data_IF_019734057361
#
_entry.id   IF_019734057361
#
_cell.length_a   1.000
_cell.length_b   1.000
_cell.length_c   1.000
_cell.angle_alpha   90.00
_cell.angle_beta   90.00
_cell.angle_gamma   90.00
#
_symmetry.space_group_name_H-M   'P 1'
#
loop_
_entity.id
_entity.type
_entity.pdbx_description
1 polymer ?
#
# COMPACT_ATOMS: atom_id res chain seq x y z
N UNK A 1 21.09 -9.83 -0.32
CA UNK A 1 21.62 -9.23 -1.12
C UNK A 1 20.94 -7.81 -1.90
N UNK A 2 20.95 -7.47 -2.83
CA UNK A 2 20.60 -6.33 -3.48
C UNK A 2 19.56 -7.21 -4.74
N UNK A 3 19.95 -8.40 -5.03
CA UNK A 3 18.93 -9.01 -5.76
C UNK A 3 17.77 -9.66 -4.82
N UNK A 4 18.07 -10.49 -3.54
CA UNK A 4 16.60 -10.30 -3.16
C UNK A 4 15.76 -9.42 -2.89
N UNK A 5 16.36 -7.58 -2.12
CA UNK A 5 15.62 -7.03 -2.31
C UNK A 5 14.67 -6.00 -3.30
N UNK A 6 15.72 -6.64 -4.82
CA UNK A 6 15.03 -6.51 -5.82
C UNK A 6 13.64 -7.30 -6.11
N UNK A 7 13.73 -8.61 -5.56
CA UNK A 7 12.69 -9.77 -6.40
C UNK A 7 11.70 -9.48 -5.07
N UNK A 8 12.06 -8.98 -3.66
CA UNK A 8 11.03 -8.83 -2.50
C UNK A 8 9.91 -7.45 -3.15
N UNK A 9 10.70 -6.25 -4.01
CA UNK A 9 10.17 -5.49 -4.12
C UNK A 9 9.28 -5.72 -5.05
N UNK A 10 9.62 -6.42 -6.18
CA UNK A 10 8.75 -7.04 -7.41
C UNK A 10 7.54 -7.40 -7.25
N UNK A 11 7.70 -8.48 -6.09
CA UNK A 11 6.76 -9.47 -6.12
C UNK A 11 5.92 -9.07 -4.80
N UNK A 12 6.45 -8.10 -4.48
CA UNK A 12 5.34 -6.98 -3.28
C UNK A 12 4.35 -6.01 -3.87
N UNK A 13 5.30 -5.46 -4.95
CA UNK A 13 4.47 -4.76 -5.68
C UNK A 13 3.40 -5.59 -6.74
N UNK A 14 3.53 -6.67 -7.08
CA UNK A 14 2.67 -6.72 -7.98
C UNK A 14 1.60 -7.70 -6.97
N UNK A 15 2.06 -8.18 -5.65
CA UNK A 15 0.43 -8.50 -5.14
C UNK A 15 -0.31 -7.57 -4.68
N UNK A 16 0.32 -6.27 -4.46
CA UNK A 16 -0.65 -5.37 -4.11
C UNK A 16 -1.23 -4.72 -5.41
N UNK A 17 -0.32 -4.91 -6.72
CA UNK A 17 -1.82 -4.53 -7.39
C UNK A 17 -2.83 -5.20 -7.89
N UNK A 18 -2.28 -6.33 -7.69
CA UNK A 18 -3.72 -7.64 -7.49
C UNK A 18 -4.78 -7.31 -6.78
N UNK A 19 -3.80 -7.37 -5.34
CA UNK A 19 -4.83 -7.20 -4.80
C UNK A 19 -6.08 -5.83 -4.94
N UNK A 20 -5.71 -4.92 -4.72
CA UNK A 20 -6.48 -3.59 -5.25
C UNK A 20 -6.62 -3.12 -6.80
N UNK A 21 -6.64 -3.89 -7.84
CA UNK A 21 -6.67 -3.33 -8.99
C UNK A 21 -8.15 -3.22 -9.51
N UNK A 22 -9.27 -4.45 -8.54
CA UNK A 22 -10.41 -5.13 -8.90
C UNK A 22 -11.56 -3.50 -7.93
N UNK A 23 -10.59 -2.49 -7.36
CA UNK A 23 -11.21 -1.25 -6.75
C UNK A 23 -10.69 -0.26 -7.91
N UNK A 24 -9.66 -0.46 -8.38
CA UNK A 24 -9.32 0.68 -9.55
C UNK A 24 -10.45 0.63 -10.89
N UNK A 25 -10.65 -0.71 -11.19
CA UNK A 25 -11.69 -0.84 -12.49
C UNK A 25 -13.22 -0.42 -11.78
N UNK A 26 -13.45 0.25 -10.36
CA UNK A 26 -14.87 0.59 -10.25
C UNK A 26 -14.71 2.45 -10.74
N UNK A 27 -13.35 3.15 -10.94
CA UNK A 27 -13.32 4.57 -11.10
C UNK A 27 -14.05 4.89 -12.29
N UNK A 28 -14.71 5.37 -12.27
CA UNK A 28 -15.34 6.20 -13.24
C UNK A 28 -15.28 8.19 -13.23
N UNK A 29 -15.89 8.65 -14.40
CA UNK A 29 -16.52 10.01 -14.33
C UNK A 29 -17.09 10.59 -12.94
N UNK A 30 -17.74 9.91 -12.14
CA UNK A 30 -18.74 10.60 -11.13
C UNK A 30 -17.83 10.04 -9.76
N UNK A 31 -16.59 9.76 -9.70
CA UNK A 31 -15.36 9.22 -8.62
C UNK A 31 -14.81 10.25 -8.74
N UNK A 32 -14.91 10.83 -7.43
CA UNK A 32 -14.31 12.58 -7.16
C UNK A 32 -13.49 11.74 -5.22
N UNK A 33 -12.62 12.67 -5.67
CA UNK A 33 -11.40 12.48 -3.97
C UNK A 33 -11.44 14.10 -3.10
N UNK A 34 -12.42 14.47 -2.06
CA UNK A 34 -11.92 14.71 -0.96
C UNK A 34 -10.91 15.00 -0.46
N UNK A 35 -9.89 16.10 -0.17
CA UNK A 35 -9.19 16.05 1.11
C UNK A 35 -9.94 16.81 2.10
N UNK A 36 -9.29 15.76 2.99
CA UNK A 36 -10.16 15.73 4.55
C UNK A 36 -8.81 16.94 5.23
N UNK A 37 -8.98 18.15 6.21
CA UNK A 37 -8.16 18.83 6.94
C UNK A 37 -6.92 18.00 7.49
N UNK A 38 -5.70 18.34 6.53
CA UNK A 38 -4.40 17.76 7.07
C UNK A 38 -3.85 18.66 7.92
N UNK A 39 -3.60 18.36 9.16
CA UNK A 39 -2.47 19.51 9.77
C UNK A 39 -1.15 19.11 9.54
N UNK A 40 -0.83 20.08 9.15
CA UNK A 40 0.97 19.81 8.78
C UNK A 40 1.55 21.41 9.26
N UNK A 41 2.88 21.24 9.33
CA UNK A 41 3.44 22.60 9.67
C UNK A 41 4.52 22.51 8.64
N UNK A 42 5.04 23.85 8.04
CA UNK A 42 5.70 23.75 6.78
C UNK A 42 7.30 23.17 6.65
N UNK A 43 7.83 22.92 7.76
CA UNK A 43 8.98 22.32 8.05
C UNK A 43 8.71 20.74 8.44
N UNK A 44 7.57 20.36 8.70
CA UNK A 44 7.03 18.61 8.52
C UNK A 44 7.94 18.04 7.57
N UNK A 45 8.70 16.99 7.89
CA UNK A 45 9.25 16.32 7.17
C UNK A 45 8.36 14.59 6.84
N UNK A 46 7.40 14.07 7.46
CA UNK A 46 6.51 13.10 7.31
C UNK A 46 5.15 14.16 7.51
N UNK A 47 3.96 13.92 7.03
CA UNK A 47 2.69 13.80 7.02
C UNK A 47 1.60 13.03 6.48
N UNK A 48 0.61 13.17 7.28
CA UNK A 48 -0.45 12.24 7.01
C UNK A 48 -1.58 13.27 6.24
N UNK A 49 -2.02 12.54 4.84
CA UNK A 49 -3.02 13.78 4.08
C UNK A 49 -3.99 12.45 3.93
N UNK A 50 -5.05 12.65 4.32
CA UNK A 50 -6.05 12.03 4.71
C UNK A 50 -7.08 12.32 3.60
N UNK A 51 -8.00 11.24 2.90
CA UNK A 51 -8.83 11.78 1.76
C UNK A 51 -10.34 10.96 2.04
N UNK A 52 -11.15 10.86 1.41
CA UNK A 52 -12.22 10.06 1.20
C UNK A 52 -12.55 10.31 -0.51
N UNK A 53 -12.71 9.05 -0.92
CA UNK A 53 -13.07 8.54 -1.94
C UNK A 53 -14.58 8.37 -2.31
N UNK A 54 -15.30 9.34 -2.88
CA UNK A 54 -16.66 9.08 -3.38
C UNK A 54 -16.60 8.45 -4.58
N UNK A 55 -17.37 7.18 -4.37
CA UNK A 55 -18.43 6.76 -5.93
C UNK A 55 -20.17 6.55 -5.96
N UNK A 56 -20.46 5.55 -6.79
CA UNK A 56 -21.57 5.00 -6.53
C UNK A 56 -22.52 4.21 -5.08
N UNK A 57 -21.65 4.74 -3.86
CA UNK A 57 -21.69 3.82 -2.58
C UNK A 57 -21.16 4.73 -1.58
N UNK A 58 -20.84 4.05 -0.48
CA UNK A 58 -20.25 4.70 0.90
C UNK A 58 -18.88 5.01 0.24
N UNK A 59 -18.97 6.20 0.94
CA UNK A 59 -17.37 6.90 0.75
C UNK A 59 -16.32 5.93 1.33
N UNK A 60 -15.17 5.58 0.82
CA UNK A 60 -13.98 5.05 1.20
C UNK A 60 -12.79 6.19 1.69
N UNK A 61 -12.55 5.99 3.09
CA UNK A 61 -11.70 6.94 3.40
C UNK A 61 -10.45 5.91 3.20
N UNK A 62 -9.10 7.18 2.50
CA UNK A 62 -7.43 6.17 2.17
C UNK A 62 -7.22 7.55 2.82
N UNK A 63 -5.63 7.12 3.98
CA UNK A 63 -5.38 7.57 4.09
C UNK A 63 -3.56 7.97 3.67
N UNK A 64 -3.01 8.99 3.60
CA UNK A 64 -1.37 9.01 2.76
C UNK A 64 -0.35 9.11 3.96
N UNK A 65 0.60 7.66 4.29
CA UNK A 65 1.57 8.37 4.74
C UNK A 65 2.70 9.26 3.93
N UNK A 66 3.16 10.39 4.37
CA UNK A 66 4.62 10.75 2.63
C UNK A 66 5.59 11.48 3.73
N UNK A 67 6.53 11.00 3.29
CA UNK A 67 7.99 11.50 3.62
C UNK A 67 8.31 12.48 2.36
N UNK A 68 9.12 13.46 3.02
CA UNK A 68 9.72 15.09 2.55
C UNK A 68 11.05 14.03 1.64
N UNK A 69 11.37 13.80 0.80
CA UNK A 69 12.81 13.51 0.06
C UNK A 69 12.66 14.76 -0.16
N UNK A 70 14.34 15.11 -0.58
CA UNK A 70 15.31 16.27 -1.21
C UNK A 70 14.55 17.02 -2.33
N UNK A 71 14.04 16.12 -3.09
CA UNK A 71 13.73 16.39 -4.36
C UNK A 71 12.05 16.46 -4.45
N UNK A 72 11.30 15.52 -4.25
CA UNK A 72 9.46 15.67 -3.68
C UNK A 72 9.50 14.86 -2.54
N UNK A 73 7.91 14.88 -2.24
CA UNK A 73 7.02 14.00 -1.67
C UNK A 73 7.02 12.85 -1.94
N UNK A 74 7.15 11.53 -1.52
CA UNK A 74 6.83 10.64 -1.54
C UNK A 74 5.60 9.76 -0.93
N UNK A 75 4.79 8.87 -1.20
CA UNK A 75 4.22 8.33 -0.04
C UNK A 75 4.55 6.87 -0.29
N UNK A 76 4.63 6.62 1.27
CA UNK A 76 5.44 5.52 1.93
C UNK A 76 4.86 4.36 2.27
N UNK A 77 3.26 4.88 2.80
CA UNK A 77 2.53 3.87 3.68
C UNK A 77 0.92 4.61 2.97
N UNK A 78 -0.11 3.64 2.95
CA UNK A 78 -1.65 4.12 2.66
C UNK A 78 -2.03 2.73 3.76
N UNK A 79 -3.46 3.53 4.07
CA UNK A 79 -4.08 3.07 4.91
C UNK A 79 -5.55 2.85 3.72
N UNK A 80 -5.81 2.00 3.97
CA UNK A 80 -7.82 1.42 3.69
C UNK A 80 -8.01 0.77 4.82
N UNK A 81 -9.59 1.77 4.88
CA UNK A 81 -10.32 1.30 6.03
C UNK A 81 -9.92 1.19 7.35
N UNK A 82 -8.83 1.76 7.71
CA UNK A 82 -8.34 1.20 9.46
C UNK A 82 -7.21 1.08 9.08
N UNK A 83 -6.61 -0.03 8.04
CA UNK A 83 -5.71 -0.62 8.45
C UNK A 83 -4.40 0.04 7.51
N UNK A 84 -3.00 0.09 7.47
CA UNK A 84 -2.00 0.40 7.38
C UNK A 84 -1.43 -0.59 7.15
N UNK A 85 -1.01 -0.69 5.48
CA UNK A 85 -0.69 -1.41 4.43
C UNK A 85 0.58 -2.19 4.71
N UNK A 86 2.19 -1.42 5.20
CA UNK A 86 2.96 -1.26 5.51
C UNK A 86 3.58 -2.21 7.25
N UNK A 87 2.34 -1.51 7.96
CA UNK A 87 2.25 -2.68 9.20
C UNK A 87 1.95 -3.58 9.31
N UNK A 88 0.59 -3.71 8.20
CA UNK A 88 -0.16 -5.59 8.10
C UNK A 88 1.15 -6.32 7.76
N UNK A 89 1.12 -6.14 6.44
CA UNK A 89 2.28 -7.12 5.67
C UNK A 89 3.80 -7.25 6.50
N UNK A 90 4.36 -6.11 7.48
CA UNK A 90 5.36 -6.41 8.30
C UNK A 90 4.96 -6.94 8.98
N UNK A 91 4.49 -7.39 9.83
CA UNK A 91 3.48 -8.34 10.32
C UNK A 91 3.71 -9.89 10.14
N UNK A 92 2.97 -10.30 8.91
CA UNK A 92 2.68 -11.27 7.89
C UNK A 92 4.19 -11.64 7.58
N UNK A 93 5.17 -10.74 7.23
CA UNK A 93 6.61 -11.48 6.73
C UNK A 93 7.57 -11.50 7.63
N UNK A 94 7.39 -10.91 8.91
CA UNK A 94 8.15 -11.44 9.82
C UNK A 94 7.69 -12.86 10.70
N UNK A 95 6.79 -13.09 9.96
CA UNK A 95 6.71 -14.60 10.19
C UNK A 95 7.01 -15.87 9.20
N UNK A 96 7.18 -15.03 7.74
CA UNK A 96 7.61 -16.18 7.05
C UNK A 96 8.87 -16.38 7.18
N UNK A 97 9.34 -14.69 7.57
CA UNK A 97 11.16 -14.56 7.57
C UNK A 97 11.48 -15.81 8.69
N UNK A 98 10.82 -15.43 9.76
CA UNK A 98 11.16 -16.72 11.22
C UNK A 98 11.20 -17.92 10.33
N UNK A 99 10.53 -18.22 9.45
CA UNK A 99 10.21 -19.81 9.39
C UNK A 99 11.07 -20.09 8.07
N UNK A 100 11.06 -19.10 7.30
CA UNK A 100 12.24 -19.35 6.30
C UNK A 100 13.39 -18.48 5.63
N UNK A 101 13.18 -17.63 5.83
CA UNK A 101 14.37 -16.48 5.79
C UNK A 101 13.39 -15.71 4.72
N UNK A 102 14.74 -14.75 4.23
CA UNK A 102 14.17 -14.01 2.96
C UNK A 102 13.62 -14.88 2.03
N UNK A 103 14.46 -15.80 1.63
CA UNK A 103 14.07 -16.51 0.51
C UNK A 103 12.65 -17.21 0.58
N UNK A 104 12.15 -17.70 2.10
CA UNK A 104 10.89 -17.70 2.42
C UNK A 104 9.89 -17.36 1.89
N UNK A 105 9.71 -15.94 2.36
CA UNK A 105 9.13 -14.76 2.09
C UNK A 105 8.91 -14.36 0.83
N UNK A 106 9.96 -14.58 -0.25
CA UNK A 106 10.25 -14.38 -1.53
C UNK A 106 8.88 -15.53 -2.58
N UNK A 107 9.39 -16.93 -1.76
CA UNK A 107 8.44 -17.62 -2.62
C UNK A 107 7.09 -17.59 -2.07
N UNK A 108 6.65 -17.05 -0.78
CA UNK A 108 5.25 -17.26 -0.62
C UNK A 108 4.66 -16.33 -1.14
N UNK A 109 5.45 -15.09 -1.50
CA UNK A 109 4.75 -13.88 -2.39
C UNK A 109 4.54 -14.50 -3.71
N UNK A 110 5.73 -14.89 -4.62
CA UNK A 110 5.32 -15.51 -5.87
C UNK A 110 4.50 -16.51 -5.83
N UNK A 111 4.34 -17.63 -4.78
CA UNK A 111 2.99 -18.52 -4.98
C UNK A 111 1.68 -17.69 -4.58
N UNK A 112 1.47 -16.73 -3.77
CA UNK A 112 0.09 -15.69 -3.75
C UNK A 112 -0.06 -15.34 -4.89
N UNK A 113 1.03 -14.21 -5.69
CA UNK A 113 1.33 -14.03 -6.94
C UNK A 113 0.69 -14.89 -8.24
N UNK A 114 0.81 -16.13 -8.17
CA UNK A 114 0.29 -17.06 -8.77
C UNK A 114 -1.11 -17.81 -8.25
N UNK A 115 -1.61 -17.71 -7.22
CA UNK A 115 -2.66 -17.72 -6.97
C UNK A 115 -4.09 -16.94 -7.76
N UNK A 116 -5.08 -17.53 -8.06
CA UNK A 116 -6.04 -16.83 -9.01
C UNK A 116 -6.33 -15.63 -7.40
N UNK A 117 -6.51 -14.37 -8.31
CA UNK A 117 -6.89 -13.17 -7.18
C UNK A 117 -8.41 -13.61 -6.11
N UNK A 118 -8.54 -13.51 -5.13
CA UNK A 118 -9.55 -13.86 -4.05
C UNK A 118 -10.50 -12.88 -4.74
N UNK A 119 -11.95 -13.26 -5.66
CA UNK A 119 -12.66 -12.70 -6.05
C UNK A 119 -13.45 -12.01 -5.67
#
# INVERSE_FOLDING_TARGET
>A
TPDQQAKLQAEFKTLLIRTYAGALTKVNAQTSIELKPTRSAPDDSDVTVRTNVKGNGDPIEIDYKLEKLPADWKIFDVNVLGVWLVDQYKSSFAQQIASGGIDGLINTLVAKNKAPAAK
#
